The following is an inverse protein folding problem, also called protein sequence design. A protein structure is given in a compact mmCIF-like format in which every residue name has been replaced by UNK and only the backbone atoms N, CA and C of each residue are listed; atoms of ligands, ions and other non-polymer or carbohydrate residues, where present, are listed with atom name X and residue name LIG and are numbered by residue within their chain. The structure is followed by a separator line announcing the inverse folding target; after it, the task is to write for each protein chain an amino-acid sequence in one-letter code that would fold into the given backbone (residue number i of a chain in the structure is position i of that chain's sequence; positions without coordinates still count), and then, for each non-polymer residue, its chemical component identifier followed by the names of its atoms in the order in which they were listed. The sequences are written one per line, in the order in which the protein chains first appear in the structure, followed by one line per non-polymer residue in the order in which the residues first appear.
data_IF_646251540427
#
_entry.id   IF_646251540427
#
_cell.length_a   1.000
_cell.length_b   1.000
_cell.length_c   1.000
_cell.angle_alpha   90.00
_cell.angle_beta   90.00
_cell.angle_gamma   90.00
#
_symmetry.space_group_name_H-M   'P 1'
#
loop_
_entity.id
_entity.type
_entity.pdbx_description
1 polymer ?
#
# COMPACT_ATOMS: atom_id res chain seq x y z
N UNK A 1 -69.15 -42.15 5.53
CA UNK A 1 -68.01 -42.15 6.54
C UNK A 1 -66.53 -41.46 6.10
N UNK A 2 -66.14 -41.33 6.96
CA UNK A 2 -65.53 -39.44 7.58
C UNK A 2 -64.83 -39.07 6.31
N UNK A 3 -64.52 -38.16 5.37
CA UNK A 3 -63.36 -37.08 5.36
C UNK A 3 -62.34 -37.25 6.09
N UNK A 4 -60.99 -37.19 5.59
CA UNK A 4 -60.07 -36.00 6.56
C UNK A 4 -58.68 -36.45 5.71
N UNK A 5 -58.08 -35.92 3.96
CA UNK A 5 -56.96 -35.76 3.80
C UNK A 5 -56.07 -35.28 4.90
N UNK A 6 -54.79 -36.35 5.03
CA UNK A 6 -53.89 -35.15 6.15
C UNK A 6 -52.84 -35.23 5.20
N UNK A 7 -52.32 -34.03 4.63
CA UNK A 7 -51.05 -33.82 3.80
C UNK A 7 -49.96 -33.99 5.06
N UNK A 8 -48.83 -34.87 4.74
CA UNK A 8 -47.61 -34.59 5.54
C UNK A 8 -46.44 -34.09 4.72
N UNK A 9 -46.46 -32.53 5.30
CA UNK A 9 -45.54 -31.64 5.16
C UNK A 9 -44.34 -31.89 4.82
N UNK A 10 -43.94 -31.71 2.94
CA UNK A 10 -42.50 -32.06 3.33
C UNK A 10 -41.79 -30.41 3.97
N UNK A 11 -41.23 -31.00 5.01
CA UNK A 11 -40.60 -29.86 5.84
C UNK A 11 -39.32 -29.50 5.00
N UNK A 12 -38.99 -28.52 4.02
CA UNK A 12 -38.38 -27.74 3.34
C UNK A 12 -36.75 -27.88 4.41
N UNK A 13 -35.97 -28.28 4.14
CA UNK A 13 -34.83 -28.61 4.96
C UNK A 13 -34.15 -26.99 4.49
N UNK A 14 -34.09 -25.98 5.41
CA UNK A 14 -33.90 -24.89 5.15
C UNK A 14 -32.47 -24.69 4.88
N UNK A 15 -31.51 -24.88 3.60
CA UNK A 15 -30.16 -24.90 3.21
C UNK A 15 -29.82 -23.88 4.23
N UNK A 16 -28.89 -23.74 5.43
CA UNK A 16 -28.55 -22.74 5.41
C UNK A 16 -27.08 -23.05 4.95
N UNK A 17 -26.88 -21.89 3.71
CA UNK A 17 -25.96 -20.89 3.48
C UNK A 17 -25.12 -20.14 3.91
N UNK A 18 -24.33 -21.25 4.77
CA UNK A 18 -22.73 -20.75 5.64
C UNK A 18 -22.64 -20.01 4.37
N UNK A 19 -22.53 -18.08 4.39
CA UNK A 19 -21.74 -17.72 3.45
C UNK A 19 -20.37 -17.54 4.41
N UNK A 20 -19.68 -18.13 3.88
CA UNK A 20 -17.81 -17.27 4.36
C UNK A 20 -17.94 -15.89 4.20
N UNK A 21 -17.85 -15.25 5.33
CA UNK A 21 -17.46 -13.89 5.27
C UNK A 21 -16.29 -13.78 4.16
N UNK A 22 -16.19 -13.28 3.31
CA UNK A 22 -15.14 -13.09 2.46
C UNK A 22 -14.51 -11.82 3.85
N UNK A 23 -13.86 -12.03 4.47
CA UNK A 23 -12.87 -11.11 5.51
C UNK A 23 -12.14 -10.38 4.52
N UNK A 24 -12.29 -10.04 3.50
CA UNK A 24 -11.56 -8.94 2.70
C UNK A 24 -11.38 -7.49 3.37
N UNK A 25 -10.36 -8.69 4.31
CA UNK A 25 -9.14 -6.89 4.73
C UNK A 25 -8.02 -6.60 3.60
N UNK A 26 -8.08 -6.74 2.06
CA UNK A 26 -7.53 -6.67 1.34
C UNK A 26 -6.84 -4.89 0.99
N UNK A 27 -5.72 -4.97 0.71
CA UNK A 27 -4.74 -4.11 0.52
C UNK A 27 -4.47 -3.67 -0.58
N UNK A 28 -4.58 -2.39 -1.21
CA UNK A 28 -4.41 -2.70 -2.89
C UNK A 28 -3.56 -1.31 -3.05
N UNK A 29 -2.30 -1.66 -3.67
CA UNK A 29 -0.98 -0.61 -3.64
C UNK A 29 -1.44 0.08 -5.39
N UNK A 30 -1.40 1.46 -5.37
CA UNK A 30 -1.31 1.88 -6.87
C UNK A 30 -0.43 3.07 -6.84
N UNK A 31 0.71 2.94 -7.37
CA UNK A 31 1.82 3.89 -7.96
C UNK A 31 1.94 4.59 -9.60
N UNK A 32 2.54 5.30 -9.45
CA UNK A 32 2.44 6.10 -11.01
C UNK A 32 3.07 5.00 -12.34
N UNK A 33 2.48 5.04 -13.02
CA UNK A 33 2.78 3.75 -13.97
C UNK A 33 4.09 4.37 -14.58
N UNK A 34 5.46 3.67 -14.75
CA UNK A 34 6.80 4.14 -15.56
C UNK A 34 7.34 4.82 -14.63
N UNK A 35 7.84 5.59 -14.99
CA UNK A 35 9.39 6.52 -14.08
C UNK A 35 8.24 8.32 -13.85
N UNK A 36 8.90 8.58 -12.66
CA UNK A 36 9.36 9.89 -12.25
C UNK A 36 10.06 10.41 -12.33
N UNK A 37 10.22 12.15 -13.04
CA UNK A 37 11.72 12.45 -12.98
C UNK A 37 12.06 13.59 -12.71
N UNK A 38 13.19 13.94 -12.31
CA UNK A 38 14.02 15.11 -11.46
C UNK A 38 15.18 15.44 -11.60
N UNK A 39 15.65 16.84 -11.71
CA UNK A 39 16.95 16.70 -11.49
C UNK A 39 17.82 17.08 -9.93
N UNK A 40 19.08 16.86 -10.15
CA UNK A 40 19.51 16.78 -8.41
C UNK A 40 19.57 18.06 -8.00
N UNK A 41 19.36 17.84 -6.68
CA UNK A 41 19.00 18.77 -6.09
C UNK A 41 17.65 19.44 -5.67
N UNK A 42 16.44 18.84 -6.96
CA UNK A 42 15.55 18.63 -7.27
C UNK A 42 15.00 18.52 -5.81
N UNK A 43 13.08 18.58 -5.80
CA UNK A 43 12.38 17.77 -5.07
C UNK A 43 11.53 16.56 -5.68
N UNK A 44 11.47 16.16 -5.30
CA UNK A 44 10.53 14.80 -6.14
C UNK A 44 9.60 14.16 -5.29
N UNK A 45 8.53 13.59 -5.70
CA UNK A 45 7.23 12.87 -4.80
C UNK A 45 7.07 11.44 -5.81
N UNK A 46 7.30 10.30 -4.76
CA UNK A 46 7.22 9.13 -5.08
C UNK A 46 5.64 8.69 -5.10
N UNK A 47 5.11 8.09 -6.16
CA UNK A 47 3.38 8.25 -5.63
C UNK A 47 3.26 6.70 -5.22
N UNK A 48 2.51 7.12 -4.24
CA UNK A 48 1.54 5.44 -3.97
C UNK A 48 0.89 5.82 -3.51
N UNK A 49 -0.27 5.10 -3.68
CA UNK A 49 -1.91 5.54 -2.85
C UNK A 49 -2.04 4.11 -2.68
N UNK A 50 -3.16 3.95 -1.53
CA UNK A 50 -3.45 2.25 -1.09
C UNK A 50 -4.96 2.76 -1.19
N UNK A 51 -5.83 1.73 -1.31
CA UNK A 51 -7.53 1.32 -0.80
C UNK A 51 -6.99 0.13 0.49
N UNK A 52 -7.53 0.50 1.50
CA UNK A 52 -7.86 -0.83 2.38
C UNK A 52 -9.62 -0.74 3.04
N UNK A 53 -10.05 -1.82 3.02
CA UNK A 53 -11.33 -2.14 3.55
C UNK A 53 -11.70 -1.90 4.98
N UNK A 54 -12.06 -0.22 5.16
CA UNK A 54 -11.99 0.55 6.69
C UNK A 54 -13.23 -0.23 7.37
N UNK A 55 -13.81 -1.35 7.24
CA UNK A 55 -14.96 -1.88 8.12
C UNK A 55 -14.20 -3.03 8.90
N UNK A 56 -12.87 -3.35 8.63
CA UNK A 56 -12.42 -4.54 9.59
C UNK A 56 -11.49 -3.76 10.66
N UNK A 57 -10.81 -2.47 10.15
CA UNK A 57 -9.33 -2.39 11.22
C UNK A 57 -8.64 -0.96 11.61
N UNK A 58 -8.23 -0.58 12.59
CA UNK A 58 -7.51 0.85 12.47
C UNK A 58 -6.74 0.88 11.88
N UNK A 59 -6.82 2.21 11.33
CA UNK A 59 -6.01 3.24 10.37
C UNK A 59 -4.14 3.14 10.93
N UNK A 60 -4.34 3.11 12.18
CA UNK A 60 -3.40 3.16 13.19
C UNK A 60 -2.28 2.21 12.79
N UNK A 61 -2.51 1.11 12.64
CA UNK A 61 -2.36 -0.90 12.18
C UNK A 61 -1.57 -0.63 11.11
N UNK A 62 -1.72 0.29 9.77
CA UNK A 62 -1.43 0.58 8.65
C UNK A 62 0.43 0.74 9.00
N UNK A 63 0.54 -0.37 8.12
CA UNK A 63 2.34 -0.01 8.18
C UNK A 63 2.43 0.70 6.55
N UNK A 64 3.15 1.56 6.15
CA UNK A 64 4.14 2.50 5.23
C UNK A 64 5.17 1.90 5.09
N UNK A 65 6.22 1.61 3.87
CA UNK A 65 7.26 0.98 4.21
C UNK A 65 7.66 1.34 2.87
N UNK A 66 8.97 2.11 2.94
CA UNK A 66 9.43 2.74 1.73
C UNK A 66 11.17 2.10 1.29
N UNK A 67 11.20 1.15 0.54
CA UNK A 67 12.39 0.80 0.12
C UNK A 67 13.22 1.43 -1.35
N UNK A 68 14.39 1.21 -0.94
CA UNK A 68 15.03 0.93 -2.51
C UNK A 68 15.81 -0.26 -3.16
N UNK A 69 15.49 -0.36 -4.25
CA UNK A 69 16.40 -1.61 -4.75
C UNK A 69 17.52 -1.31 -4.82
N UNK A 70 18.95 -2.08 -4.47
CA UNK A 70 19.69 -2.14 -4.51
C UNK A 70 20.64 -2.77 -5.26
N UNK A 71 21.78 -3.29 -5.94
CA UNK A 71 21.91 -4.16 -6.89
C UNK A 71 22.87 -4.38 -6.14
N UNK A 72 23.10 -6.02 -6.12
CA UNK A 72 22.58 -6.91 -6.81
C UNK A 72 21.26 -7.49 -6.42
N UNK A 73 20.75 -7.26 -5.23
CA UNK A 73 19.32 -7.75 -4.90
C UNK A 73 18.83 -7.83 -3.68
N UNK A 74 19.62 -6.19 -3.58
CA UNK A 74 19.33 -5.59 -1.22
C UNK A 74 18.03 -4.86 -1.99
N UNK A 75 17.18 -4.84 -0.72
CA UNK A 75 16.77 -3.79 -0.35
C UNK A 75 17.07 -3.24 0.88
N UNK A 76 16.94 -1.12 0.42
CA UNK A 76 17.78 -0.33 1.91
C UNK A 76 16.71 0.07 2.22
N UNK A 77 15.93 0.24 3.64
CA UNK A 77 15.19 1.35 4.04
C UNK A 77 15.49 2.42 4.19
N UNK A 78 14.05 2.78 3.42
CA UNK A 78 14.36 4.59 2.77
C UNK A 78 13.37 5.20 4.01
N UNK A 79 12.23 4.68 4.40
CA UNK A 79 11.29 4.90 5.26
C UNK A 79 10.25 4.68 5.90
N UNK A 80 10.06 4.39 7.05
CA UNK A 80 8.72 3.73 7.36
C UNK A 80 7.76 4.89 8.27
N UNK A 81 6.83 4.55 8.41
CA UNK A 81 5.34 4.78 8.84
C UNK A 81 4.38 4.05 9.73
N UNK A 82 3.74 4.41 10.96
CA UNK A 82 2.65 3.48 11.26
C UNK A 82 2.00 4.29 12.52
N UNK A 83 1.00 4.76 12.40
CA UNK A 83 0.27 5.97 12.88
C UNK A 83 0.90 6.88 12.82
N UNK A 84 1.48 7.31 14.39
CA UNK A 84 2.53 8.27 14.17
C UNK A 84 3.71 8.44 13.95
N UNK A 85 4.41 7.67 14.28
CA UNK A 85 5.68 6.98 14.14
C UNK A 85 6.09 7.03 12.75
N UNK A 86 7.47 7.74 13.06
CA UNK A 86 8.09 7.95 11.52
C UNK A 86 9.43 7.65 11.47
N UNK A 87 10.35 6.93 10.41
CA UNK A 87 11.34 7.00 10.60
C UNK A 87 12.27 6.59 9.34
N UNK A 88 12.53 7.77 8.88
CA UNK A 88 13.81 7.66 7.75
C UNK A 88 15.34 7.16 8.25
N UNK A 89 15.43 6.33 7.38
CA UNK A 89 16.90 5.51 7.34
C UNK A 89 17.73 6.47 6.01
N UNK A 90 19.25 5.50 7.00
CA UNK A 90 20.73 5.90 6.08
C UNK A 90 20.75 7.25 5.80
N UNK A 91 21.19 7.91 4.35
CA UNK A 91 20.57 9.25 3.33
C UNK A 91 19.97 9.37 3.54
N UNK A 92 18.87 8.88 3.78
CA UNK A 92 17.49 9.75 3.33
C UNK A 92 16.70 10.58 4.79
N UNK A 93 17.35 10.33 6.01
CA UNK A 93 17.50 10.84 7.32
C UNK A 93 17.48 12.64 6.68
N UNK A 94 16.37 13.37 7.27
CA UNK A 94 16.48 14.56 7.49
C UNK A 94 15.86 15.25 5.51
N UNK A 95 15.81 14.51 4.36
CA UNK A 95 15.40 14.36 3.11
C UNK A 95 14.02 13.66 2.74
N UNK A 96 13.46 13.21 3.35
CA UNK A 96 12.24 12.37 3.80
C UNK A 96 11.24 12.26 4.34
N UNK A 97 9.85 12.55 3.90
CA UNK A 97 8.48 12.49 4.54
C UNK A 97 7.59 12.14 3.73
N UNK A 98 6.25 11.46 4.36
CA UNK A 98 5.11 10.96 3.67
C UNK A 98 4.74 12.45 3.18
N UNK A 99 3.94 12.50 2.12
CA UNK A 99 3.06 13.68 1.51
C UNK A 99 1.73 13.66 2.17
N UNK A 100 0.92 12.71 2.86
CA UNK A 100 -0.28 12.79 3.53
C UNK A 100 -1.32 13.99 2.89
N UNK A 101 -1.39 13.87 1.66
CA UNK A 101 -2.44 14.33 0.38
C UNK A 101 -4.02 13.87 0.83
N UNK A 102 -4.24 13.37 1.89
CA UNK A 102 -5.72 12.16 2.29
C UNK A 102 -5.30 10.49 2.93
N UNK A 103 -6.01 10.01 3.65
CA UNK A 103 -5.88 9.02 4.36
C UNK A 103 -5.34 7.75 3.84
N UNK A 104 -5.09 8.19 2.29
CA UNK A 104 -4.71 6.79 1.39
C UNK A 104 -3.45 6.94 0.73
N UNK A 105 -2.82 7.87 1.24
CA UNK A 105 -1.66 8.71 0.34
C UNK A 105 -0.34 8.36 1.04
N UNK A 106 0.44 7.10 0.43
CA UNK A 106 1.56 6.72 1.29
C UNK A 106 3.03 7.24 0.36
N UNK A 107 2.73 8.24 -0.43
CA UNK A 107 3.33 8.95 -1.77
C UNK A 107 4.39 9.32 -0.67
N UNK A 108 5.89 9.30 -1.23
CA UNK A 108 7.05 9.65 -0.22
C UNK A 108 7.40 10.81 -1.24
N UNK A 109 7.87 12.23 -0.40
CA UNK A 109 8.46 12.89 -0.87
C UNK A 109 10.13 12.85 -0.60
N UNK A 110 10.68 13.53 -1.48
CA UNK A 110 12.42 13.10 -1.56
C UNK A 110 13.11 14.63 -1.89
N UNK A 111 13.47 15.45 -0.89
CA UNK A 111 14.38 16.91 -0.84
C UNK A 111 15.56 16.68 -1.32
N UNK A 112 15.94 17.57 -2.36
CA UNK A 112 17.41 17.68 -2.19
C UNK A 112 18.16 16.34 -2.78
N UNK A 113 17.46 15.82 -4.35
CA UNK A 113 17.85 14.57 -4.87
C UNK A 113 19.24 14.55 -5.27
N UNK A 114 19.66 13.64 -4.80
CA UNK A 114 21.40 13.10 -5.38
C UNK A 114 21.05 12.09 -6.24
N UNK A 115 22.91 11.82 -7.04
CA UNK A 115 22.89 10.99 -7.98
C UNK A 115 22.46 9.28 -7.11
N UNK A 116 22.51 9.39 -5.98
CA UNK A 116 22.52 8.08 -5.53
C UNK A 116 21.20 7.72 -5.35
N UNK A 117 20.13 8.56 -5.63
CA UNK A 117 18.61 8.47 -5.44
C UNK A 117 17.84 7.76 -6.60
N UNK A 118 19.01 7.65 -7.69
CA UNK A 118 18.59 7.57 -8.83
C UNK A 118 18.34 5.99 -8.70
N UNK A 119 16.99 5.23 -9.21
CA UNK A 119 16.96 3.82 -8.92
C UNK A 119 15.46 3.32 -8.62
N UNK A 120 14.72 2.40 -8.27
CA UNK A 120 13.64 2.00 -8.29
C UNK A 120 13.36 1.60 -6.59
N UNK A 121 12.15 2.42 -6.36
CA UNK A 121 11.53 2.59 -5.01
C UNK A 121 10.67 1.21 -4.94
N UNK A 122 10.31 0.55 -3.70
CA UNK A 122 8.71 -0.03 -3.35
C UNK A 122 8.39 0.75 -2.40
N UNK A 123 6.88 0.61 -2.40
CA UNK A 123 6.23 1.08 -1.68
C UNK A 123 4.71 -0.02 -0.82
N UNK A 124 5.86 -0.37 0.24
CA UNK A 124 4.91 -1.55 0.59
C UNK A 124 3.86 -1.50 1.74
N UNK A 125 2.21 -1.64 1.56
CA UNK A 125 1.48 -1.36 2.94
C UNK A 125 1.07 -2.61 3.39
N UNK A 126 1.40 -2.39 4.24
CA UNK A 126 0.80 -4.06 4.83
C UNK A 126 -0.21 -3.22 6.66
N UNK A 127 -1.48 -4.22 6.82
CA UNK A 127 -2.05 -4.20 7.59
C UNK A 127 -2.50 -5.57 8.35
N UNK A 128 -2.98 -5.91 9.57
CA UNK A 128 -2.80 -7.09 10.13
C UNK A 128 -2.94 -8.39 8.73
N UNK A 129 -3.76 -8.81 8.45
CA UNK A 129 -4.17 -9.24 7.45
C UNK A 129 -3.47 -9.97 5.85
N UNK A 130 -2.83 -8.90 5.38
CA UNK A 130 -2.39 -8.35 4.13
C UNK A 130 -1.20 -7.49 3.89
N UNK A 131 -0.71 -7.66 2.69
CA UNK A 131 0.47 -6.64 2.48
C UNK A 131 -0.03 -6.99 0.78
N UNK A 132 0.35 -5.63 0.37
CA UNK A 132 0.23 -5.42 -0.99
C UNK A 132 1.91 -4.34 -1.46
N UNK A 133 2.03 -4.08 -2.62
CA UNK A 133 3.59 -3.30 -2.82
C UNK A 133 3.17 -3.09 -4.32
N UNK A 134 3.87 -1.92 -4.04
CA UNK A 134 3.63 -1.12 -5.78
C UNK A 134 5.46 -0.35 -6.10
N UNK A 135 5.66 -0.39 -7.32
CA UNK A 135 7.00 -0.29 -7.84
C UNK A 135 7.08 1.24 -8.50
N UNK A 136 7.90 2.20 -8.17
CA UNK A 136 8.18 3.61 -8.80
C UNK A 136 9.80 3.61 -9.10
N UNK A 137 10.00 4.10 -10.34
CA UNK A 137 11.28 4.59 -10.48
C UNK A 137 11.47 5.54 -10.81
N UNK A 138 12.49 5.57 -9.94
CA UNK A 138 13.16 7.41 -10.04
C UNK A 138 14.29 7.73 -11.36
N UNK A 139 13.58 8.33 -12.03
CA UNK A 139 14.85 8.66 -12.98
C UNK A 139 15.79 10.05 -12.56
N UNK A 140 16.45 10.35 -13.51
CA UNK A 140 17.42 11.75 -13.18
C UNK A 140 17.88 12.61 -14.41
N UNK A 141 17.17 13.98 -14.82
CA UNK A 141 17.43 14.73 -16.12
C UNK A 141 19.10 14.76 -16.08
N UNK A 142 19.42 14.04 -17.22
CA UNK A 142 20.67 14.69 -17.60
C UNK A 142 20.71 16.10 -18.99
N UNK A 143 21.27 17.23 -18.30
CA UNK A 143 21.73 18.00 -19.07
C UNK A 143 22.84 17.87 -20.57
N UNK A 144 22.05 17.72 -21.46
CA UNK A 144 22.86 17.46 -22.75
C UNK A 144 23.13 19.02 -22.95
N UNK A 145 23.99 19.58 -22.60
CA UNK A 145 24.50 20.84 -22.88
C UNK A 145 26.48 20.96 -22.60
#
# INVERSE_FOLDING_TARGET
MLSLQTSLAQKERKKVVHVSEDESGAVMVQTAPGKVVTHRGGTIILPCRFHYDVSAHDPDEIRLKWTKMVEPMSLEDVFVAMGKERRAFGNYRGRTTLQEDGPNDASLIIWNVTLQDYGRYECEVTNELEDDAGMVKLDLEGWWR
#
